data_IF_573189807153
#
_entry.id   IF_573189807153
#
_cell.length_a   1.000
_cell.length_b   1.000
_cell.length_c   1.000
_cell.angle_alpha   90.00
_cell.angle_beta   90.00
_cell.angle_gamma   90.00
#
_symmetry.space_group_name_H-M   'P 1'
#
loop_
_entity.id
_entity.type
_entity.pdbx_description
1 polymer ?
#
# COMPACT_ATOMS: atom_id res chain seq x y z
N UNK A 1 6.66 22.89 -9.38
CA UNK A 1 5.79 22.38 -8.00
C UNK A 1 6.62 21.17 -7.41
N UNK A 2 7.43 20.66 -6.40
CA UNK A 2 7.92 19.69 -6.04
C UNK A 2 7.01 19.64 -4.97
N UNK A 3 6.80 18.11 -4.16
CA UNK A 3 5.94 17.63 -3.31
C UNK A 3 7.41 16.81 -1.79
N UNK A 4 7.63 17.33 -1.24
CA UNK A 4 7.99 16.64 -0.31
C UNK A 4 7.70 16.06 1.10
N UNK A 5 8.15 15.25 1.56
CA UNK A 5 7.98 14.54 3.05
C UNK A 5 9.05 13.74 3.50
N UNK A 6 9.24 14.20 4.73
CA UNK A 6 10.32 14.03 4.99
C UNK A 6 11.88 13.31 4.26
N UNK A 7 12.41 14.75 3.77
CA UNK A 7 13.53 14.28 2.90
C UNK A 7 13.24 14.00 1.19
N UNK A 8 12.30 13.24 1.13
CA UNK A 8 12.27 12.82 -0.08
C UNK A 8 11.17 13.18 -0.83
N UNK A 9 11.51 13.76 -1.75
CA UNK A 9 10.65 14.46 -3.42
C UNK A 9 9.70 13.17 -3.65
N UNK A 10 8.50 13.64 -4.40
CA UNK A 10 7.44 12.70 -5.05
C UNK A 10 7.29 13.70 -6.15
N UNK A 11 6.58 12.85 -7.14
CA UNK A 11 5.66 12.96 -8.50
C UNK A 11 4.70 13.60 -8.07
N UNK A 12 3.61 13.35 -6.87
CA UNK A 12 2.45 13.66 -6.67
C UNK A 12 2.74 13.88 -5.33
N UNK A 13 1.17 14.61 -4.78
CA UNK A 13 0.98 14.77 -3.37
C UNK A 13 0.68 13.69 -2.94
N UNK A 14 -0.23 12.97 -3.69
CA UNK A 14 -0.80 11.33 -3.76
C UNK A 14 -0.07 10.66 -2.21
N UNK A 15 1.52 10.44 -3.53
CA UNK A 15 2.17 9.46 -3.29
C UNK A 15 2.95 10.56 -2.05
N UNK A 16 2.71 11.55 -2.31
CA UNK A 16 3.57 12.01 -0.80
C UNK A 16 2.86 11.36 0.52
N UNK A 17 1.40 11.87 0.24
CA UNK A 17 0.53 11.40 1.28
C UNK A 17 0.30 9.96 2.02
N UNK A 18 0.30 9.05 0.88
CA UNK A 18 0.55 7.90 1.31
C UNK A 18 1.82 7.37 2.09
N UNK A 19 3.24 8.15 1.63
CA UNK A 19 4.40 7.92 2.21
C UNK A 19 4.08 8.19 4.11
N UNK A 20 3.81 9.47 4.20
CA UNK A 20 3.12 10.11 5.53
C UNK A 20 2.39 8.94 6.32
N UNK A 21 1.32 8.87 5.76
CA UNK A 21 0.60 7.90 6.22
C UNK A 21 0.60 6.33 6.70
N UNK A 22 1.94 6.03 6.09
CA UNK A 22 2.52 4.69 6.46
C UNK A 22 3.50 4.85 7.78
N UNK A 23 3.97 5.94 7.88
CA UNK A 23 4.73 6.41 8.89
C UNK A 23 3.85 6.67 10.07
N UNK A 24 2.54 7.56 10.17
CA UNK A 24 1.64 7.45 11.09
C UNK A 24 0.73 6.70 11.38
N UNK A 25 0.52 5.49 10.47
CA UNK A 25 -0.08 4.04 10.97
C UNK A 25 1.36 3.19 11.37
N UNK A 26 2.23 3.30 11.30
CA UNK A 26 3.16 2.90 11.73
C UNK A 26 3.46 1.45 10.85
N UNK A 27 3.28 1.52 10.08
CA UNK A 27 3.94 0.44 8.63
C UNK A 27 5.17 0.88 8.25
N UNK A 28 6.27 0.16 7.47
CA UNK A 28 7.41 0.14 6.98
C UNK A 28 7.36 0.52 5.39
N UNK A 29 7.72 1.31 4.77
CA UNK A 29 8.09 1.74 3.52
C UNK A 29 8.78 1.73 2.83
N UNK A 30 8.92 1.51 1.68
CA UNK A 30 9.75 1.81 0.82
C UNK A 30 9.49 1.98 -0.63
N UNK A 31 10.30 2.31 -1.74
CA UNK A 31 9.94 3.34 -3.10
C UNK A 31 11.09 2.40 -3.86
N UNK A 32 11.99 1.82 -3.10
CA UNK A 32 13.30 1.19 -4.26
C UNK A 32 13.10 -0.33 -4.87
N UNK A 33 11.64 -0.36 -5.80
CA UNK A 33 11.34 -1.90 -6.04
C UNK A 33 11.58 -1.92 -7.26
N UNK A 34 12.11 -3.21 -7.59
CA UNK A 34 12.32 -3.66 -8.79
C UNK A 34 10.72 -3.86 -9.67
N UNK A 35 10.51 -3.64 -11.03
CA UNK A 35 9.29 -4.16 -11.67
C UNK A 35 9.47 -5.17 -11.59
N UNK A 36 8.03 -6.63 -11.63
CA UNK A 36 7.37 -7.72 -10.99
C UNK A 36 6.60 -8.09 -12.59
N UNK A 37 7.29 -8.42 -13.08
CA UNK A 37 5.91 -9.02 -14.20
C UNK A 37 5.79 -7.65 -15.34
N UNK A 38 4.41 -7.42 -15.56
CA UNK A 38 4.20 -6.20 -16.57
C UNK A 38 3.62 -4.92 -15.59
N UNK A 39 4.08 -4.92 -14.13
CA UNK A 39 3.97 -3.90 -12.99
C UNK A 39 4.82 -3.73 -12.31
N UNK A 40 5.08 -2.22 -12.19
CA UNK A 40 5.85 -1.60 -11.39
C UNK A 40 4.72 -1.26 -10.34
N UNK A 41 5.03 -1.88 -8.89
CA UNK A 41 4.85 -0.70 -7.74
C UNK A 41 5.42 -0.10 -7.40
N UNK A 42 4.49 1.25 -6.85
CA UNK A 42 4.97 2.50 -6.29
C UNK A 42 5.59 2.19 -4.68
N UNK A 43 5.05 1.45 -3.67
CA UNK A 43 5.37 0.92 -2.63
C UNK A 43 5.87 -0.68 -2.00
N UNK A 44 6.66 -0.62 -1.56
CA UNK A 44 6.70 -1.90 -0.76
C UNK A 44 6.43 -1.70 0.55
N UNK A 45 5.00 -1.97 1.32
CA UNK A 45 4.46 -1.77 2.63
C UNK A 45 4.33 -2.85 3.25
N UNK A 46 5.03 -2.95 4.71
CA UNK A 46 4.64 -3.81 5.70
C UNK A 46 3.86 -3.43 7.01
N UNK A 47 3.63 -4.44 7.46
CA UNK A 47 2.66 -3.85 9.04
C UNK A 47 2.30 -4.99 9.50
N UNK A 48 2.42 -5.05 11.01
CA UNK A 48 2.25 -5.89 11.94
C UNK A 48 1.01 -6.65 11.70
N UNK A 49 0.91 -7.90 12.24
CA UNK A 49 -0.33 -9.00 12.24
C UNK A 49 -0.25 -9.19 13.52
N UNK A 50 -1.11 -9.33 14.37
CA UNK A 50 -1.00 -10.09 15.86
C UNK A 50 -1.63 -11.42 15.83
N UNK A 51 -1.94 -11.88 14.41
CA UNK A 51 -2.34 -13.57 14.37
C UNK A 51 -1.34 -14.84 14.77
N UNK A 52 -1.89 -15.72 15.68
CA UNK A 52 -0.67 -16.77 16.15
C UNK A 52 -0.27 -17.54 14.58
N UNK A 53 -0.67 -17.21 13.49
CA UNK A 53 -0.70 -18.04 12.00
C UNK A 53 0.16 -17.61 11.12
N UNK A 54 0.27 -16.44 11.33
CA UNK A 54 1.34 -15.26 10.46
C UNK A 54 2.77 -15.23 11.68
N UNK A 55 3.89 -14.71 10.40
CA UNK A 55 5.03 -14.60 11.14
C UNK A 55 5.53 -13.29 11.17
N UNK A 56 4.47 -12.80 12.44
CA UNK A 56 4.24 -11.63 12.61
C UNK A 56 4.07 -10.18 12.03
N UNK A 57 4.05 -10.74 10.57
CA UNK A 57 4.21 -9.30 9.89
C UNK A 57 3.44 -9.57 8.42
N UNK A 58 2.29 -8.41 7.89
CA UNK A 58 2.33 -9.00 5.80
C UNK A 58 3.38 -7.65 5.08
N UNK A 59 3.66 -8.04 3.96
CA UNK A 59 4.28 -7.00 2.83
C UNK A 59 3.08 -7.29 1.94
N UNK A 60 2.91 -6.00 1.23
CA UNK A 60 2.38 -5.71 0.03
C UNK A 60 2.97 -4.78 -0.34
N UNK A 61 2.66 -5.08 -2.39
CA UNK A 61 3.15 -4.55 -3.49
C UNK A 61 1.97 -3.67 -3.76
N UNK A 62 2.06 -2.29 -3.65
CA UNK A 62 1.12 -1.15 -3.17
C UNK A 62 1.02 -0.20 -4.74
N UNK A 63 0.32 -0.24 -5.38
CA UNK A 63 0.30 1.02 -6.69
C UNK A 63 -0.79 1.97 -6.25
N UNK A 64 -0.87 3.29 -6.19
CA UNK A 64 -1.35 4.52 -5.80
C UNK A 64 -1.91 5.16 -7.08
N UNK A 65 -3.33 5.42 -7.34
CA UNK A 65 -3.73 5.45 -8.51
C UNK A 65 -4.92 6.56 -8.13
N UNK A 66 -5.33 7.65 -8.75
CA UNK A 66 -6.01 9.20 -8.23
C UNK A 66 -7.21 8.90 -8.79
N UNK A 67 -7.93 7.97 -7.85
CA UNK A 67 -9.20 7.31 -8.32
C UNK A 67 -9.95 7.54 -6.47
N UNK A 68 -11.52 8.16 -6.99
CA UNK A 68 -12.44 7.38 -5.66
C UNK A 68 -12.76 6.36 -5.75
N UNK A 69 -12.63 5.89 -6.41
CA UNK A 69 -13.40 3.95 -6.61
C UNK A 69 -12.33 3.53 -7.34
N UNK A 70 -12.59 2.29 -6.96
CA UNK A 70 -11.49 1.02 -7.70
C UNK A 70 -12.68 0.23 -8.86
N UNK A 71 -13.72 0.77 -9.06
CA UNK A 71 -14.48 -0.31 -10.34
C UNK A 71 -14.03 -0.12 -11.32
N UNK A 72 -13.07 0.95 -11.56
CA UNK A 72 -12.94 1.45 -13.51
C UNK A 72 -11.20 1.24 -13.34
N UNK A 73 -10.73 0.29 -12.26
CA UNK A 73 -9.39 -0.07 -12.18
C UNK A 73 -9.12 -1.67 -11.78
N UNK A 74 -10.56 -2.57 -12.39
CA UNK A 74 -10.52 -3.94 -11.80
C UNK A 74 -9.48 -4.64 -12.05
N UNK A 75 -9.07 -3.99 -13.64
CA UNK A 75 -7.98 -4.95 -14.14
C UNK A 75 -6.45 -4.48 -13.95
N UNK A 76 -6.35 -4.08 -13.32
CA UNK A 76 -4.99 -3.75 -12.85
C UNK A 76 -4.25 -4.96 -12.10
N UNK A 77 -2.90 -4.96 -12.49
CA UNK A 77 -2.09 -6.01 -12.34
C UNK A 77 -2.01 -6.46 -10.91
N UNK A 78 -2.21 -5.11 -9.95
CA UNK A 78 -1.73 -5.34 -8.51
C UNK A 78 -2.88 -6.24 -8.00
N UNK A 79 -4.23 -6.04 -8.39
CA UNK A 79 -5.33 -6.67 -7.70
C UNK A 79 -5.33 -8.19 -8.56
N UNK A 80 -4.24 -8.65 -9.54
CA UNK A 80 -4.22 -10.05 -10.10
C UNK A 80 -3.20 -10.55 -9.58
N UNK A 81 -2.72 -9.98 -8.58
CA UNK A 81 -1.20 -10.60 -7.73
C UNK A 81 -1.77 -10.70 -6.26
N UNK A 82 -2.88 -11.71 -6.31
CA UNK A 82 -3.70 -12.43 -5.06
C UNK A 82 -2.97 -13.32 -4.31
N UNK A 83 -2.94 -13.40 -2.86
CA UNK A 83 -2.43 -14.08 -2.44
C UNK A 83 -0.71 -14.82 -2.33
N UNK A 84 0.10 -13.65 -3.20
CA UNK A 84 1.44 -13.45 -3.73
C UNK A 84 1.59 -12.49 -4.75
N UNK A 85 3.30 -12.33 -4.52
CA UNK A 85 4.04 -11.47 -5.46
C UNK A 85 5.04 -12.55 -5.44
N UNK A 86 5.49 -12.80 -6.85
CA UNK A 86 6.37 -13.27 -7.18
C UNK A 86 7.17 -13.07 -8.09
N UNK A 87 9.00 -13.12 -8.30
CA UNK A 87 9.56 -12.89 -9.26
C UNK A 87 9.57 -14.11 -10.39
N UNK A 88 10.58 -13.96 -11.71
CA UNK A 88 10.30 -14.56 -12.74
C UNK A 88 11.05 -15.98 -12.18
N UNK A 89 12.02 -16.19 -10.93
CA UNK A 89 12.37 -17.33 -10.09
C UNK A 89 11.43 -18.25 -9.48
N UNK A 90 10.39 -17.21 -9.11
CA UNK A 90 9.53 -18.33 -8.26
C UNK A 90 9.35 -17.62 -6.52
N UNK A 91 10.50 -16.84 -6.38
CA UNK A 91 10.63 -16.49 -4.85
C UNK A 91 9.64 -14.83 -4.60
N UNK A 92 8.99 -15.94 -3.39
CA UNK A 92 7.81 -14.98 -3.17
C UNK A 92 8.90 -13.08 -2.48
N UNK A 93 7.86 -12.27 -3.09
CA UNK A 93 8.49 -10.75 -2.90
C UNK A 93 7.26 -9.99 -1.73
N UNK A 94 6.14 -10.51 -1.72
CA UNK A 94 4.67 -9.78 -0.93
C UNK A 94 3.95 -11.22 -0.83
N UNK A 95 3.39 -10.86 0.51
CA UNK A 95 1.74 -11.27 0.45
C UNK A 95 0.86 -11.30 -0.52
N UNK A 96 0.97 -10.02 -1.18
CA UNK A 96 -0.55 -9.60 -1.89
C UNK A 96 -0.02 -8.50 -2.90
N UNK A 97 -0.31 -7.80 -4.48
CA UNK A 97 -0.82 -6.90 -4.55
C UNK A 97 -1.99 -5.80 -4.11
N UNK A 98 -1.67 -4.73 -4.31
CA UNK A 98 -2.66 -3.46 -3.71
C UNK A 98 -2.96 -2.86 -4.45
N UNK A 99 -4.05 -2.04 -4.47
CA UNK A 99 -4.71 -0.66 -5.25
C UNK A 99 -4.83 -0.07 -4.04
N UNK A 100 -4.12 1.40 -4.24
CA UNK A 100 -4.90 2.55 -3.34
C UNK A 100 -4.59 3.92 -3.70
N UNK A 101 -5.96 4.26 -3.46
CA UNK A 101 -6.49 5.33 -4.21
C UNK A 101 -6.79 7.25 -3.43
N UNK A 102 -7.42 7.50 -3.43
CA UNK A 102 -7.17 9.16 -3.59
C UNK A 102 -7.78 8.92 -2.07
N UNK A 103 -7.71 7.81 -0.95
CA UNK A 103 -8.32 8.04 0.48
C UNK A 103 -7.76 6.34 0.77
N UNK A 104 -7.75 5.91 2.49
CA UNK A 104 -8.05 4.75 2.80
C UNK A 104 -8.98 3.83 2.69
N UNK A 105 -9.97 4.69 2.36
CA UNK A 105 -11.69 4.07 1.95
C UNK A 105 -11.59 3.51 0.33
N UNK A 106 -10.38 3.81 0.05
CA UNK A 106 -10.07 3.75 -1.78
C UNK A 106 -9.09 2.63 -1.93
N UNK A 107 -8.86 1.55 -0.63
CA UNK A 107 -7.75 0.61 -1.17
C UNK A 107 -8.59 -0.57 -1.05
N UNK A 108 -7.82 -1.21 -1.60
CA UNK A 108 -7.75 -3.03 -1.95
C UNK A 108 -6.91 -4.02 -1.98
N UNK A 109 -7.14 -4.62 -1.28
CA UNK A 109 -6.01 -6.13 -1.60
C UNK A 109 -6.65 -7.58 -1.66
N UNK A 110 -6.00 -8.92 -1.60
CA UNK A 110 -6.75 -10.05 -1.03
C UNK A 110 -5.29 -10.32 -1.07
N UNK A 111 -5.23 -11.14 0.40
CA UNK A 111 -4.09 -12.03 0.88
C UNK A 111 -4.53 -13.32 2.21
N UNK A 112 -4.10 -14.22 2.42
CA UNK A 112 -4.36 -14.60 3.41
C UNK A 112 -3.39 -14.34 4.87
N UNK A 113 -4.64 -14.56 5.79
CA UNK A 113 -4.01 -13.35 7.35
C UNK A 113 -5.22 -14.90 8.22
N UNK A 114 -4.11 -14.69 9.40
CA UNK A 114 -5.03 -15.42 10.36
C UNK A 114 -5.53 -16.96 9.98
N UNK A 115 -6.26 -17.55 10.58
CA UNK A 115 -6.94 -18.93 9.85
C UNK A 115 -7.69 -18.51 8.47
N UNK A 116 -7.94 -17.51 8.09
CA UNK A 116 -8.51 -17.68 6.68
C UNK A 116 -7.69 -16.60 5.66
N UNK A 117 -8.56 -16.06 4.60
CA UNK A 117 -7.80 -15.23 3.96
C UNK A 117 -9.43 -14.22 3.11
N UNK A 118 -9.22 -13.25 2.61
CA UNK A 118 -10.40 -12.42 2.28
C UNK A 118 -9.99 -11.13 1.72
N UNK A 119 -10.99 -10.36 1.18
CA UNK A 119 -10.68 -8.80 0.43
C UNK A 119 -10.29 -8.11 1.73
N UNK A 120 -9.36 -7.15 1.79
CA UNK A 120 -8.50 -6.20 2.96
C UNK A 120 -8.71 -4.87 2.59
N UNK A 121 -9.40 -3.90 3.55
CA UNK A 121 -8.86 -2.45 3.34
C UNK A 121 -8.30 -1.95 4.29
N UNK A 122 -7.41 -0.88 3.95
CA UNK A 122 -6.98 -0.17 5.20
C UNK A 122 -7.61 0.34 6.21
N UNK A 123 -8.78 0.50 6.58
CA UNK A 123 -9.31 0.69 7.82
C UNK A 123 -9.90 -0.61 8.68
N UNK A 124 -9.46 -2.07 7.60
CA UNK A 124 -9.74 -2.74 8.60
C UNK A 124 -8.33 -2.91 9.33
N UNK A 125 -7.00 -2.13 8.81
CA UNK A 125 -6.13 -2.80 9.57
C UNK A 125 -5.88 -1.56 10.82
N UNK A 126 -6.51 -0.29 10.28
CA UNK A 126 -5.96 1.10 10.63
C UNK A 126 -7.64 1.59 11.52
N UNK A 127 -7.58 1.35 12.48
CA UNK A 127 -8.65 1.83 13.27
C UNK A 127 -9.42 3.81 12.98
N UNK A 128 -8.60 3.99 12.90
CA UNK A 128 -7.90 5.89 12.70
C UNK A 128 -7.59 6.22 11.64
N UNK A 129 -7.84 5.65 10.41
CA UNK A 129 -7.35 5.99 8.95
C UNK A 129 -7.87 7.26 8.57
N UNK A 130 -8.66 7.52 8.91
CA UNK A 130 -9.55 8.97 8.66
C UNK A 130 -8.71 9.81 9.23
N UNK A 131 -8.10 10.06 10.73
CA UNK A 131 -7.55 11.12 11.59
C UNK A 131 -6.10 11.37 11.00
N UNK A 132 -5.74 9.49 10.51
CA UNK A 132 -4.17 9.82 10.02
C UNK A 132 -3.73 10.22 8.71
N UNK A 133 -5.15 9.87 7.76
CA UNK A 133 -4.69 10.84 6.17
C UNK A 133 -5.06 11.96 6.20
N UNK A 134 -6.12 12.51 7.35
CA UNK A 134 -5.87 14.11 7.20
C UNK A 134 -5.18 14.43 7.95
N UNK A 135 -4.29 13.90 8.92
CA UNK A 135 -2.75 14.69 9.38
C UNK A 135 -1.80 14.23 8.64
N UNK A 136 -1.69 13.48 7.47
CA UNK A 136 -0.45 12.80 6.44
C UNK A 136 -0.55 13.95 5.43
N UNK A 137 -1.34 14.67 4.73
CA UNK A 137 -1.70 15.76 4.28
C UNK A 137 -1.13 16.92 4.57
N UNK A 138 -1.12 17.19 5.94
CA UNK A 138 -0.43 19.18 6.44
C UNK A 138 1.13 18.47 6.71
N UNK A 139 1.83 17.22 6.91
CA UNK A 139 3.07 17.26 6.97
C UNK A 139 3.84 16.96 5.68
N UNK A 140 2.99 17.24 4.49
CA UNK A 140 4.11 17.53 3.06
C UNK A 140 4.26 19.15 3.30
N UNK A 141 5.72 19.06 2.33
CA UNK A 141 6.04 20.93 1.89
C UNK A 141 6.16 20.44 0.55
N UNK A 142 5.20 21.52 0.22
CA UNK A 142 5.19 22.01 -1.34
C UNK A 142 6.18 23.66 -1.73
N UNK A 143 6.58 23.04 -2.65
CA UNK A 143 7.51 24.67 -3.20
C UNK A 143 7.54 24.43 -4.61
#
# INVERSE_FOLDING_TARGET
MSVSYNGLEFETELLAQWAAFFDLAGWEWDRGITAVQNWKPDYRVSFPCGHSECSGSHTLFVSVLPVSTLDNVRGHPALQSIYRVENTLGQRLADAGALFGNSPQTSEWQMSHGAGGGIDHVPTWVDNAHQLWDHAGKLLKIS
#
